data_IF_947105972896
#
_entry.id   IF_947105972896
#
_cell.length_a   1.000
_cell.length_b   1.000
_cell.length_c   1.000
_cell.angle_alpha   90.00
_cell.angle_beta   90.00
_cell.angle_gamma   90.00
#
_symmetry.space_group_name_H-M   'P 1'
#
loop_
_entity.id
_entity.type
_entity.pdbx_description
1 polymer ?
#
# COMPACT_ATOMS: atom_id res chain seq x y z
N UNK A 1 2.04 29.21 13.91
CA UNK A 1 3.09 28.38 13.45
C UNK A 1 2.69 26.95 12.99
N UNK A 2 2.75 26.55 11.53
CA UNK A 2 2.47 25.37 10.91
C UNK A 2 3.20 24.16 11.47
N UNK A 3 3.00 23.02 12.34
CA UNK A 3 4.20 22.09 12.68
C UNK A 3 5.18 22.17 11.28
N UNK A 4 6.28 22.39 11.49
CA UNK A 4 7.67 21.78 10.64
C UNK A 4 7.28 20.03 10.19
N UNK A 5 7.33 20.09 8.93
CA UNK A 5 6.70 18.94 8.31
C UNK A 5 7.54 18.40 8.92
N UNK A 6 7.11 17.26 9.52
CA UNK A 6 7.36 15.89 9.68
C UNK A 6 7.59 15.19 8.61
N UNK A 7 9.12 15.16 8.76
CA UNK A 7 10.48 14.72 7.57
C UNK A 7 9.98 12.88 7.50
N UNK A 8 8.83 12.54 6.93
CA UNK A 8 8.19 11.27 6.58
C UNK A 8 9.74 10.36 6.27
N UNK A 9 9.59 9.36 6.77
CA UNK A 9 10.35 8.04 6.67
C UNK A 9 9.97 6.97 5.90
N UNK A 10 10.74 6.89 5.14
CA UNK A 10 10.11 4.88 4.66
C UNK A 10 9.64 4.35 5.01
N UNK A 11 9.74 3.99 6.27
CA UNK A 11 9.67 3.35 7.60
C UNK A 11 8.03 3.93 7.44
N UNK A 12 7.96 5.12 7.90
CA UNK A 12 6.70 5.52 8.67
C UNK A 12 5.39 5.77 7.58
N UNK A 13 5.77 5.80 6.37
CA UNK A 13 5.35 5.94 5.10
C UNK A 13 4.07 4.11 4.71
N UNK A 14 5.43 3.43 5.01
CA UNK A 14 5.16 1.91 4.61
C UNK A 14 4.37 1.48 5.73
N UNK A 15 4.13 1.84 7.19
CA UNK A 15 3.60 1.53 8.52
C UNK A 15 2.57 1.71 8.07
N UNK A 16 1.85 3.19 7.88
CA UNK A 16 0.88 3.62 7.11
C UNK A 16 -0.25 3.35 6.36
N UNK A 17 0.66 3.17 4.95
CA UNK A 17 0.10 1.69 3.95
C UNK A 17 -0.40 0.83 5.02
N UNK A 18 0.56 -0.07 5.24
CA UNK A 18 -0.16 -1.70 6.14
C UNK A 18 -2.01 -1.19 6.85
N UNK A 19 -1.52 -0.09 7.71
CA UNK A 19 -2.58 0.24 8.60
C UNK A 19 -3.43 0.66 7.58
N UNK A 20 -2.87 1.63 6.25
CA UNK A 20 -4.56 1.71 5.98
C UNK A 20 -5.18 0.64 5.60
N UNK A 21 -4.74 -0.34 5.38
CA UNK A 21 -5.33 -1.56 4.38
C UNK A 21 -5.91 -2.66 5.64
N UNK A 22 -5.27 -2.90 6.42
CA UNK A 22 -5.94 -3.48 7.95
C UNK A 22 -6.85 -2.81 8.64
N UNK A 23 -7.22 -1.37 8.67
CA UNK A 23 -8.29 -0.99 8.33
C UNK A 23 -9.44 -0.29 8.00
N UNK A 24 -8.84 -0.71 6.58
CA UNK A 24 -9.67 -0.30 5.34
C UNK A 24 -9.97 1.31 5.13
N UNK A 25 -9.23 1.93 5.83
CA UNK A 25 -9.28 3.73 5.86
C UNK A 25 -8.14 4.10 4.98
N UNK A 26 -8.01 4.15 3.23
CA UNK A 26 -7.04 4.99 2.81
C UNK A 26 -6.86 6.62 3.35
N UNK A 27 -7.80 7.12 4.21
CA UNK A 27 -7.71 8.51 4.63
C UNK A 27 -6.30 8.54 5.55
N UNK A 28 -5.99 7.08 6.31
CA UNK A 28 -4.45 6.99 6.83
C UNK A 28 -3.75 7.50 5.92
N UNK A 29 -3.14 6.71 4.97
CA UNK A 29 -2.27 6.51 4.63
C UNK A 29 -2.41 8.32 3.19
N UNK A 30 -3.58 8.90 3.21
CA UNK A 30 -3.46 10.05 2.09
C UNK A 30 -2.61 11.24 2.67
N UNK A 31 -2.54 11.96 3.85
CA UNK A 31 -0.82 12.35 4.07
C UNK A 31 0.35 12.16 3.15
N UNK A 32 0.64 10.86 3.93
CA UNK A 32 1.66 10.18 2.99
C UNK A 32 2.22 10.02 2.14
N UNK A 33 1.05 9.67 1.10
CA UNK A 33 1.05 9.61 -0.37
C UNK A 33 1.45 10.81 -1.05
N UNK A 34 1.33 12.12 -0.56
CA UNK A 34 1.89 13.56 -1.05
C UNK A 34 3.18 13.46 -0.91
N UNK A 35 3.78 12.77 -0.15
CA UNK A 35 5.53 13.09 -0.03
C UNK A 35 6.18 12.61 -1.38
N UNK A 36 6.94 13.43 -1.20
CA UNK A 36 8.55 13.61 -2.38
C UNK A 36 9.02 11.92 -2.72
N UNK A 37 9.12 11.13 -1.57
CA UNK A 37 9.66 9.87 -0.97
C UNK A 37 8.39 9.10 -2.33
N UNK A 38 6.97 8.90 -2.18
CA UNK A 38 5.94 8.08 -2.63
C UNK A 38 5.93 8.56 -4.42
N UNK A 39 6.02 7.43 -5.14
CA UNK A 39 6.10 8.09 -6.55
C UNK A 39 5.08 6.55 -6.90
N UNK A 40 4.31 6.43 -7.88
CA UNK A 40 3.22 5.85 -8.34
C UNK A 40 3.14 5.57 -9.84
N UNK A 41 2.72 4.43 -10.34
CA UNK A 41 2.30 3.55 -11.62
C UNK A 41 1.27 4.67 -12.26
N UNK A 42 0.86 5.33 -11.36
CA UNK A 42 -0.35 6.07 -12.20
C UNK A 42 0.15 7.67 -12.36
N UNK A 43 -0.26 8.39 -13.56
CA UNK A 43 0.28 9.73 -13.82
C UNK A 43 -0.23 10.81 -12.82
N UNK A 44 -1.03 10.53 -11.83
CA UNK A 44 -0.61 11.20 -10.61
C UNK A 44 -1.39 10.65 -9.50
N UNK A 45 -0.50 10.95 -8.12
CA UNK A 45 -1.19 10.43 -6.96
C UNK A 45 -2.76 10.15 -6.48
N UNK A 46 -3.60 11.41 -6.83
CA UNK A 46 -4.64 11.10 -6.70
C UNK A 46 -5.58 10.03 -7.70
N UNK A 47 -4.96 9.76 -8.86
CA UNK A 47 -5.91 8.45 -9.57
C UNK A 47 -5.70 7.56 -8.32
N UNK A 48 -3.99 7.29 -8.08
CA UNK A 48 -3.95 6.12 -6.95
C UNK A 48 -4.60 5.97 -6.12
N UNK A 49 -4.56 7.06 -5.15
CA UNK A 49 -5.45 7.22 -3.93
C UNK A 49 -6.75 6.85 -4.32
N UNK A 50 -7.64 7.43 -5.65
CA UNK A 50 -8.94 6.80 -5.81
C UNK A 50 -9.37 5.58 -6.43
N UNK A 51 -8.31 5.15 -6.79
CA UNK A 51 -8.08 3.29 -7.07
C UNK A 51 -7.84 2.72 -5.37
N UNK A 52 -6.64 2.87 -5.28
CA UNK A 52 -6.59 2.52 -3.84
C UNK A 52 -7.52 2.47 -2.73
N UNK A 53 -8.39 3.57 -2.87
CA UNK A 53 -9.88 3.61 -1.91
C UNK A 53 -11.20 2.58 -2.33
N UNK A 54 -11.25 2.29 -3.51
CA UNK A 54 -11.86 1.50 -4.08
C UNK A 54 -11.30 0.09 -4.06
N UNK A 55 -10.44 -0.28 -3.92
CA UNK A 55 -9.77 -1.19 -3.56
C UNK A 55 -9.91 -1.78 -2.37
N UNK A 56 -9.52 -0.72 -1.54
CA UNK A 56 -9.95 -1.25 -0.03
C UNK A 56 -11.34 -1.43 0.39
N UNK A 57 -12.84 -0.72 0.05
CA UNK A 57 -13.94 -0.82 0.07
C UNK A 57 -14.44 -2.16 -0.29
N UNK A 58 -13.80 -2.61 -1.53
CA UNK A 58 -14.24 -4.06 -1.89
C UNK A 58 -13.92 -4.88 -1.12
N UNK A 59 -12.22 -4.67 -0.72
CA UNK A 59 -11.86 -5.53 0.45
C UNK A 59 -12.51 -5.89 1.10
N UNK A 60 -13.33 -4.70 1.90
CA UNK A 60 -13.95 -4.96 2.81
C UNK A 60 -15.25 -5.29 3.27
N UNK A 61 -16.13 -5.51 2.27
CA UNK A 61 -17.05 -5.78 1.61
C UNK A 61 -16.84 -7.32 1.46
N UNK A 62 -15.81 -7.91 0.91
CA UNK A 62 -15.34 -9.47 0.99
C UNK A 62 -14.29 -10.51 1.24
N UNK A 63 -14.74 -9.45 2.53
CA UNK A 63 -12.91 -10.17 3.40
C UNK A 63 -14.01 -10.56 4.70
N UNK A 64 -12.93 -11.57 5.25
CA UNK A 64 -13.53 -12.18 6.68
C UNK A 64 -12.44 -12.14 7.57
N UNK A 65 -12.44 -11.22 9.00
CA UNK A 65 -11.95 -10.71 10.27
C UNK A 65 -11.52 -12.33 10.28
N UNK A 66 -9.71 -11.98 11.39
CA UNK A 66 -9.02 -11.24 11.12
C UNK A 66 -8.28 -10.93 9.85
N UNK A 67 -7.73 -9.93 9.47
CA UNK A 67 -6.70 -9.43 8.50
C UNK A 67 -5.35 -9.57 9.25
N UNK A 68 -4.67 -9.89 8.35
CA UNK A 68 -2.86 -9.96 8.44
C UNK A 68 -2.71 -9.90 6.95
N UNK A 69 -1.33 -9.03 7.38
CA UNK A 69 -0.07 -8.69 6.15
C UNK A 69 1.02 -9.29 6.29
N UNK A 70 1.52 -10.17 4.70
CA UNK A 70 2.67 -10.52 4.66
C UNK A 70 3.44 -10.00 3.83
N UNK A 71 4.93 -9.37 3.71
CA UNK A 71 5.48 -9.03 2.86
C UNK A 71 6.43 -10.11 2.13
N UNK A 72 5.88 -10.84 0.92
CA UNK A 72 6.44 -11.56 0.38
C UNK A 72 7.16 -11.26 -0.98
N UNK A 73 8.61 -11.92 -1.41
CA UNK A 73 8.86 -12.53 -2.73
C UNK A 73 8.62 -12.91 -3.31
N UNK A 74 7.79 -12.87 -4.98
CA UNK A 74 7.28 -14.07 -5.54
C UNK A 74 8.19 -14.66 -6.29
N UNK A 75 8.27 -15.50 -6.52
CA UNK A 75 9.19 -16.30 -7.99
C UNK A 75 9.62 -15.70 -8.83
N UNK A 76 8.07 -15.34 -9.50
CA UNK A 76 8.10 -14.88 -10.91
C UNK A 76 8.29 -13.10 -10.89
N UNK A 77 8.72 -12.52 -10.07
CA UNK A 77 9.36 -10.82 -9.82
C UNK A 77 10.47 -11.12 -10.49
N UNK A 78 11.00 -10.85 -11.38
CA UNK A 78 12.52 -10.57 -11.81
C UNK A 78 12.71 -9.07 -11.32
N UNK A 79 12.61 -8.64 -10.41
CA UNK A 79 12.90 -7.28 -9.83
C UNK A 79 13.34 -7.13 -8.22
N UNK A 80 14.50 -7.32 -8.07
CA UNK A 80 15.02 -8.28 -6.68
C UNK A 80 14.85 -7.41 -5.36
N UNK A 81 14.42 -5.76 -5.96
CA UNK A 81 14.25 -4.81 -5.28
C UNK A 81 12.74 -4.33 -4.93
N UNK A 82 11.63 -5.39 -5.74
CA UNK A 82 10.29 -5.16 -5.21
C UNK A 82 9.84 -6.29 -4.24
N UNK A 83 9.16 -5.91 -3.69
CA UNK A 83 8.03 -7.04 -2.60
C UNK A 83 6.70 -7.06 -2.94
N UNK A 84 6.20 -7.71 -2.49
CA UNK A 84 4.72 -7.42 -2.56
C UNK A 84 3.82 -7.92 -1.36
N UNK A 85 3.02 -6.51 -0.58
CA UNK A 85 2.44 -6.55 0.55
C UNK A 85 0.87 -6.72 0.16
N UNK A 86 0.85 -8.08 0.87
CA UNK A 86 -0.12 -8.70 0.50
C UNK A 86 -0.94 -8.81 1.75
N UNK A 87 -2.50 -8.58 1.70
CA UNK A 87 -3.50 -8.45 2.98
C UNK A 87 -4.28 -9.70 2.36
N UNK A 88 -4.31 -10.35 3.71
CA UNK A 88 -4.49 -12.13 3.51
C UNK A 88 -5.83 -12.06 4.83
N UNK A 89 -7.08 -12.73 4.61
CA UNK A 89 -8.39 -13.03 5.78
C UNK A 89 -8.30 -13.73 6.22
N UNK A 90 -8.94 -14.36 7.20
CA UNK A 90 -9.23 -15.57 7.76
C UNK A 90 -9.19 -16.56 7.17
N UNK A 91 -9.67 -17.23 6.29
CA UNK A 91 -10.90 -17.75 5.15
C UNK A 91 -10.05 -17.66 3.90
N UNK A 92 -9.58 -17.10 3.10
CA UNK A 92 -9.04 -17.44 1.59
C UNK A 92 -7.82 -17.63 1.47
N UNK A 93 -7.82 -18.61 0.88
CA UNK A 93 -6.01 -19.29 0.46
C UNK A 93 -4.79 -17.84 -0.31
N UNK A 94 -5.80 -17.46 -0.90
CA UNK A 94 -5.12 -16.29 -1.82
C UNK A 94 -5.54 -14.99 -1.08
N UNK A 95 -4.58 -13.84 -1.14
CA UNK A 95 -4.03 -12.13 -0.78
C UNK A 95 -5.58 -11.90 -1.60
N UNK A 96 -5.96 -11.05 -0.21
CA UNK A 96 -7.34 -10.27 -0.76
C UNK A 96 -7.20 -8.65 -1.36
N UNK A 97 -6.04 -8.09 -0.92
CA UNK A 97 -5.12 -7.31 -1.85
C UNK A 97 -3.70 -7.61 -1.90
N UNK A 98 -3.22 -7.34 -2.94
CA UNK A 98 -1.77 -7.09 -3.03
C UNK A 98 -1.14 -5.82 -3.80
N UNK A 99 -0.59 -4.97 -3.26
CA UNK A 99 0.28 -4.08 -3.15
C UNK A 99 1.86 -4.34 -3.91
N UNK A 100 2.31 -3.91 -5.12
CA UNK A 100 3.41 -4.07 -6.05
C UNK A 100 4.34 -2.64 -5.26
N UNK A 101 5.55 -3.12 -4.47
CA UNK A 101 6.17 -2.08 -3.65
C UNK A 101 8.29 -2.36 -4.36
N UNK A 102 8.27 -0.94 -4.88
CA UNK A 102 9.65 -1.05 -5.57
C UNK A 102 10.53 -0.18 -4.15
N UNK A 103 11.33 -0.74 -3.12
CA UNK A 103 12.12 0.55 -2.62
C UNK A 103 13.12 0.76 -2.70
N UNK A 104 13.69 1.88 -3.01
CA UNK A 104 14.93 2.39 -3.04
C UNK A 104 15.51 3.00 -2.69
N UNK A 105 16.72 3.47 -2.80
CA UNK A 105 17.22 4.65 -1.50
C UNK A 105 16.60 5.20 -0.98
N UNK A 106 15.66 6.36 -2.08
CA UNK A 106 15.22 7.54 -1.79
C UNK A 106 14.09 7.55 -1.92
N UNK A 107 13.20 6.15 -2.25
CA UNK A 107 12.00 6.38 -3.03
C UNK A 107 10.94 4.95 -2.56
N UNK A 108 9.77 5.36 -2.63
CA UNK A 108 8.92 4.12 -2.28
C UNK A 108 8.15 4.46 -4.26
N UNK A 109 8.44 3.43 -4.79
CA UNK A 109 7.30 3.28 -5.67
C UNK A 109 5.83 2.19 -5.50
N UNK A 110 4.75 2.56 -5.85
CA UNK A 110 3.87 1.74 -5.19
C UNK A 110 3.29 1.47 -6.84
N UNK A 111 2.59 0.66 -6.42
CA UNK A 111 1.61 -0.13 -8.06
C UNK A 111 0.76 -0.96 -7.33
N UNK A 112 -0.53 -0.76 -7.94
CA UNK A 112 -1.55 -1.24 -7.29
C UNK A 112 -2.24 -1.90 -8.40
N UNK A 113 -2.09 -3.67 -8.25
CA UNK A 113 -2.66 -4.79 -9.27
C UNK A 113 -4.07 -4.72 -9.27
N UNK A 114 -4.36 -4.49 -10.58
CA UNK A 114 -5.66 -5.42 -10.87
C UNK A 114 -5.95 -6.67 -10.51
N UNK A 115 -7.29 -7.53 -10.08
CA UNK A 115 -6.96 -8.51 -9.57
C UNK A 115 -7.38 -9.41 -10.83
#
# INVERSE_FOLDING_TARGET
MKPPPEKYTKEIIINKLIESCLNFDAKIFKPYLQSEIVTTDTPDKKRFYWFFQKMLLSEKDNSIEPMSFKIEKVHWEKDEDVKYYNLYDSVHKYSRLSLRIKETENQIYLETMPF
#
